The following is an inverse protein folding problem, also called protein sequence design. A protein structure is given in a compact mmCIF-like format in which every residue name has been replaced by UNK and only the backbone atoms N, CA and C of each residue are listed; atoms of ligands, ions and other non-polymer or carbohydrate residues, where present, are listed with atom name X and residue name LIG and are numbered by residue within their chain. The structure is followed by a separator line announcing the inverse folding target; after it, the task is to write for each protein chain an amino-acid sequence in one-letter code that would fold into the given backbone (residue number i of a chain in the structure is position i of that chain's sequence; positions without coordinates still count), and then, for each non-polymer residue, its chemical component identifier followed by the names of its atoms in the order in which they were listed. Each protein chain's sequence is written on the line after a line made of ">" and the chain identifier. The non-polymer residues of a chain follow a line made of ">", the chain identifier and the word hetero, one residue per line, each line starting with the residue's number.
data_IF_918181404043
#
_entry.id   IF_918181404043
#
_cell.length_a   1.000
_cell.length_b   1.000
_cell.length_c   1.000
_cell.angle_alpha   90.00
_cell.angle_beta   90.00
_cell.angle_gamma   90.00
#
_symmetry.space_group_name_H-M   'P 1'
#
loop_
_entity.id
_entity.type
_entity.pdbx_description
1 polymer ?
#
# COMPACT_ATOMS: atom_id res chain seq x y z
N UNK A 1 -2.67 -40.89 -22.40
CA UNK A 1 -2.16 -39.72 -21.05
C UNK A 1 -3.85 -39.30 -20.14
N UNK A 2 -4.20 -39.94 -19.04
CA UNK A 2 -5.42 -39.21 -18.50
C UNK A 2 -5.20 -37.88 -18.02
N UNK A 3 -6.14 -37.20 -17.91
CA UNK A 3 -6.67 -36.12 -17.86
C UNK A 3 -7.28 -36.22 -16.13
N UNK A 4 -6.12 -35.91 -15.61
CA UNK A 4 -6.71 -36.42 -13.68
C UNK A 4 -7.49 -34.54 -13.57
N UNK A 5 -8.89 -34.42 -13.88
CA UNK A 5 -9.55 -33.91 -13.18
C UNK A 5 -10.21 -34.14 -12.25
N UNK A 6 -9.61 -32.96 -11.00
CA UNK A 6 -9.89 -33.02 -9.60
C UNK A 6 -11.71 -32.48 -9.70
N UNK A 7 -12.54 -33.76 -8.65
CA UNK A 7 -13.70 -33.27 -8.58
C UNK A 7 -14.22 -31.92 -8.44
N UNK A 8 -14.92 -31.08 -8.96
CA UNK A 8 -15.80 -29.63 -8.65
C UNK A 8 -15.51 -29.44 -6.79
N UNK A 9 -16.04 -30.97 -5.98
CA UNK A 9 -16.25 -30.54 -4.94
C UNK A 9 -15.28 -30.28 -4.02
N UNK A 10 -13.89 -30.57 -4.46
CA UNK A 10 -12.63 -30.47 -3.79
C UNK A 10 -12.28 -29.19 -4.52
N UNK A 11 -12.02 -28.58 -5.88
CA UNK A 11 -11.45 -27.42 -6.00
C UNK A 11 -11.92 -26.28 -5.89
N UNK A 12 -12.97 -25.81 -5.21
CA UNK A 12 -13.69 -24.90 -5.01
C UNK A 12 -12.97 -24.17 -3.77
N UNK A 13 -12.77 -25.38 -2.46
CA UNK A 13 -12.39 -25.17 -1.27
C UNK A 13 -10.59 -25.03 -1.10
N UNK A 14 -9.97 -24.97 -2.56
CA UNK A 14 -8.58 -24.88 -3.19
C UNK A 14 -8.52 -23.48 -2.96
N UNK A 15 -9.51 -23.41 -4.14
CA UNK A 15 -9.87 -21.69 -4.12
C UNK A 15 -10.12 -21.00 -3.21
N UNK A 16 -10.89 -21.23 -2.17
CA UNK A 16 -11.03 -20.07 -0.95
C UNK A 16 -9.50 -20.29 -0.48
N UNK A 17 -9.28 -21.10 -0.40
CA UNK A 17 -7.97 -21.28 0.99
C UNK A 17 -6.70 -20.50 0.33
N UNK A 18 -6.48 -20.65 -1.14
CA UNK A 18 -5.71 -19.69 -2.17
C UNK A 18 -6.29 -18.13 -1.97
N UNK A 19 -7.51 -18.13 -2.00
CA UNK A 19 -7.86 -16.66 -2.12
C UNK A 19 -7.68 -16.01 -0.29
N UNK A 20 -8.17 -16.93 0.79
CA UNK A 20 -7.77 -16.13 2.11
C UNK A 20 -6.14 -15.74 2.63
N UNK A 21 -5.15 -16.80 1.96
CA UNK A 21 -4.03 -16.57 1.70
C UNK A 21 -3.73 -15.13 1.17
N UNK A 22 -4.06 -15.36 0.32
CA UNK A 22 -3.69 -13.78 -1.05
C UNK A 22 -4.29 -12.73 -0.04
N UNK A 23 -5.31 -12.67 0.49
CA UNK A 23 -6.12 -11.55 1.29
C UNK A 23 -5.30 -11.18 2.48
N UNK A 24 -4.59 -12.54 3.23
CA UNK A 24 -3.49 -12.11 4.60
C UNK A 24 -2.58 -11.59 3.59
N UNK A 25 -1.71 -12.04 2.61
CA UNK A 25 -0.81 -11.67 2.05
C UNK A 25 -0.81 -9.53 1.54
N UNK A 26 -2.05 -9.16 1.62
CA UNK A 26 -2.38 -7.64 1.57
C UNK A 26 -2.62 -6.96 2.66
N UNK A 27 -2.49 -7.91 3.54
CA UNK A 27 -2.77 -7.47 4.79
C UNK A 27 -1.39 -7.12 5.89
N UNK A 28 -0.48 -6.92 5.23
CA UNK A 28 1.00 -6.44 5.68
C UNK A 28 1.03 -5.21 5.60
N UNK A 29 1.29 -4.97 7.15
CA UNK A 29 1.64 -3.52 7.52
C UNK A 29 3.11 -2.81 6.64
N UNK A 30 2.50 -1.87 5.97
CA UNK A 30 3.68 -0.69 5.22
C UNK A 30 4.15 0.24 6.24
N UNK A 31 5.31 -0.17 6.45
CA UNK A 31 6.35 0.42 7.54
C UNK A 31 6.99 1.62 6.50
N UNK A 32 6.20 3.24 6.53
CA UNK A 32 6.79 4.16 6.40
C UNK A 32 7.90 4.13 7.27
N UNK A 33 9.29 5.17 6.71
CA UNK A 33 10.03 5.31 7.47
C UNK A 33 9.86 6.78 8.04
N UNK A 34 9.77 6.76 9.68
CA UNK A 34 9.32 7.62 10.85
C UNK A 34 9.92 9.27 10.11
N UNK A 35 9.48 10.09 10.74
CA UNK A 35 9.83 11.38 10.12
C UNK A 35 10.84 11.46 11.33
N UNK A 36 11.98 12.22 11.30
CA UNK A 36 12.81 12.49 12.04
C UNK A 36 12.61 13.64 13.41
N UNK A 37 12.76 13.83 14.33
CA UNK A 37 12.52 14.14 15.45
C UNK A 37 12.69 15.84 15.52
N UNK A 38 13.20 16.34 14.69
CA UNK A 38 14.03 17.53 14.31
C UNK A 38 13.98 17.78 12.52
N UNK A 39 13.12 18.61 12.02
CA UNK A 39 12.88 18.74 10.98
C UNK A 39 13.71 20.21 10.54
N UNK A 40 14.72 19.98 9.16
CA UNK A 40 14.64 21.09 8.55
C UNK A 40 14.04 22.24 8.41
N UNK A 41 14.02 23.28 8.32
CA UNK A 41 13.16 24.64 7.94
C UNK A 41 13.60 25.92 7.11
N UNK A 42 13.18 25.54 6.07
CA UNK A 42 13.40 27.33 5.25
C UNK A 42 12.01 27.95 5.45
N UNK A 43 12.79 29.21 5.29
CA UNK A 43 11.57 30.42 5.07
C UNK A 43 12.35 31.33 4.11
N UNK A 44 11.09 31.71 3.81
CA UNK A 44 11.22 33.12 2.10
C UNK A 44 10.07 33.77 1.85
N UNK A 45 10.16 34.45 0.84
CA UNK A 45 9.25 35.21 0.06
C UNK A 45 8.50 34.50 -1.19
N UNK A 46 7.61 34.32 -1.17
CA UNK A 46 7.46 34.12 -3.04
C UNK A 46 7.45 34.39 -3.79
N UNK A 47 8.40 34.29 -4.91
CA UNK A 47 8.57 34.79 -6.01
C UNK A 47 7.54 34.62 -7.32
N UNK A 48 7.11 32.83 -7.24
CA UNK A 48 5.98 32.37 -8.12
C UNK A 48 5.81 31.07 -7.49
N UNK A 49 4.58 30.60 -8.52
CA UNK A 49 3.91 29.24 -7.87
C UNK A 49 4.13 28.66 -9.47
N UNK A 50 4.30 27.68 -9.94
CA UNK A 50 4.09 26.52 -10.99
C UNK A 50 3.44 25.36 -10.10
N UNK A 51 2.49 25.05 -11.58
CA UNK A 51 1.43 23.67 -11.57
C UNK A 51 2.26 22.88 -12.18
N UNK A 52 2.39 22.01 -12.48
CA UNK A 52 2.60 20.60 -13.26
C UNK A 52 1.87 19.30 -13.27
N UNK A 53 1.30 19.33 -14.25
CA UNK A 53 1.34 17.47 -14.38
C UNK A 53 2.60 16.57 -14.41
N UNK A 54 2.55 16.12 -13.47
CA UNK A 54 3.59 14.92 -13.31
C UNK A 54 3.13 13.35 -13.29
N UNK A 55 3.08 12.16 -13.56
CA UNK A 55 3.54 11.02 -13.95
C UNK A 55 3.59 10.51 -12.95
N UNK A 56 3.54 9.90 -11.97
CA UNK A 56 4.01 9.39 -10.82
C UNK A 56 3.87 7.51 -11.08
N UNK A 57 5.02 7.53 -11.08
CA UNK A 57 5.00 5.73 -11.66
C UNK A 57 5.43 5.30 -10.13
N UNK A 58 4.00 4.68 -9.79
CA UNK A 58 3.76 3.92 -8.45
C UNK A 58 2.54 3.04 -8.71
N UNK A 59 3.67 1.39 -9.17
CA UNK A 59 2.32 0.51 -9.18
C UNK A 59 1.50 0.58 -10.76
N UNK A 60 0.92 -0.21 -10.62
CA UNK A 60 0.28 -0.74 -12.23
C UNK A 60 -0.85 0.34 -12.52
N UNK A 61 -0.69 1.81 -12.20
CA UNK A 61 -1.65 2.74 -12.37
C UNK A 61 -0.87 3.64 -12.81
N UNK A 62 -0.63 4.18 -13.71
CA UNK A 62 -0.17 5.68 -14.21
C UNK A 62 -1.06 6.84 -13.77
N UNK A 63 -1.15 7.69 -12.50
CA UNK A 63 -1.88 8.32 -11.57
C UNK A 63 -1.09 9.60 -11.51
N UNK A 64 -1.55 10.37 -12.98
CA UNK A 64 -1.10 11.88 -13.07
C UNK A 64 -1.65 12.55 -11.56
N UNK A 65 -0.57 13.28 -11.02
CA UNK A 65 -0.75 13.78 -10.08
C UNK A 65 -0.34 14.88 -9.97
N UNK A 66 -0.84 16.27 -9.49
CA UNK A 66 -0.73 18.21 -9.92
C UNK A 66 0.17 18.01 -8.61
N UNK A 67 1.40 18.18 -9.31
CA UNK A 67 2.31 18.77 -8.65
C UNK A 67 2.60 20.51 -8.15
N UNK A 68 2.35 20.57 -7.37
CA UNK A 68 2.64 22.13 -6.99
C UNK A 68 3.77 22.66 -6.64
N UNK A 69 4.91 23.49 -6.99
CA UNK A 69 6.10 23.84 -6.58
C UNK A 69 6.28 26.00 -6.73
N UNK A 70 6.79 25.75 -5.56
CA UNK A 70 7.17 27.32 -4.90
C UNK A 70 8.50 27.77 -4.92
N UNK A 71 8.66 29.26 -5.86
CA UNK A 71 9.77 29.63 -6.24
C UNK A 71 10.27 30.88 -4.72
N UNK A 72 10.92 31.07 -4.31
CA UNK A 72 11.25 31.83 -3.29
C UNK A 72 12.16 32.98 -3.92
N UNK A 73 11.95 33.99 -3.31
CA UNK A 73 13.06 34.87 -3.86
C UNK A 73 14.56 34.66 -3.47
N UNK A 74 14.69 34.63 -2.72
CA UNK A 74 16.03 33.91 -1.85
C UNK A 74 16.30 33.48 -2.99
N UNK A 75 16.17 32.21 -2.94
CA UNK A 75 16.42 30.65 -3.61
C UNK A 75 15.73 30.79 -5.34
N UNK A 76 15.58 31.75 -6.20
CA UNK A 76 14.92 31.50 -7.69
C UNK A 76 15.43 30.72 -8.43
N UNK A 77 16.44 29.66 -7.85
CA UNK A 77 16.74 28.22 -8.83
C UNK A 77 16.00 26.93 -7.65
N UNK A 78 15.60 26.95 -7.11
CA UNK A 78 15.14 26.07 -6.05
C UNK A 78 13.77 25.97 -6.24
N UNK A 79 12.84 25.07 -6.84
CA UNK A 79 11.44 24.74 -6.46
C UNK A 79 11.27 24.13 -5.48
N UNK A 80 10.07 24.49 -4.53
CA UNK A 80 9.93 23.79 -3.16
C UNK A 80 8.53 22.99 -3.80
N UNK A 81 8.77 21.69 -3.76
CA UNK A 81 7.24 21.10 -4.18
C UNK A 81 6.56 20.88 -2.82
N UNK A 82 5.32 20.40 -2.99
CA UNK A 82 4.16 21.42 -2.05
C UNK A 82 3.21 20.18 -2.63
N UNK A 83 2.52 19.93 -1.81
CA UNK A 83 1.52 18.70 -1.92
C UNK A 83 -0.15 19.35 -2.11
N UNK A 84 -0.38 20.68 -1.49
CA UNK A 84 -1.51 21.23 -1.25
C UNK A 84 -0.92 23.19 -1.43
N UNK A 85 -1.43 24.03 -2.15
CA UNK A 85 -1.38 25.33 -1.91
C UNK A 85 -3.29 25.28 -1.38
N UNK A 86 -2.46 26.85 -0.77
CA UNK A 86 -4.07 27.44 -0.35
C UNK A 86 -5.20 27.48 -1.85
N UNK A 87 -6.24 27.79 -1.14
CA UNK A 87 -7.23 27.81 -2.06
C UNK A 87 -7.35 29.43 -3.40
N UNK A 88 -7.06 29.91 -2.91
CA UNK A 88 -6.52 31.62 -3.35
C UNK A 88 -4.97 31.32 -4.08
N UNK A 89 -4.87 31.89 -5.05
CA UNK A 89 -3.59 32.10 -5.38
C UNK A 89 -2.32 32.53 -4.50
N UNK A 90 -1.57 31.99 -4.38
CA UNK A 90 -0.51 32.46 -3.51
C UNK A 90 0.35 33.58 -3.79
N UNK A 91 0.31 34.67 -3.34
CA UNK A 91 0.25 35.52 -4.04
C UNK A 91 2.13 36.14 -4.36
N UNK A 92 3.01 36.91 -5.14
CA UNK A 92 4.37 37.08 -4.95
C UNK A 92 4.42 38.09 -3.93
N UNK A 93 5.70 37.98 -2.82
CA UNK A 93 5.83 38.47 -1.58
C UNK A 93 5.34 38.02 -0.64
N UNK A 94 4.22 36.89 -0.70
CA UNK A 94 3.83 36.44 0.83
C UNK A 94 4.96 35.84 1.45
N UNK A 95 5.05 35.79 2.66
CA UNK A 95 5.71 34.93 3.47
C UNK A 95 5.39 33.57 3.75
N UNK A 96 6.36 32.72 3.71
CA UNK A 96 5.94 31.38 3.67
C UNK A 96 6.99 30.43 4.66
N UNK A 97 7.20 29.41 4.89
CA UNK A 97 7.87 28.21 5.64
C UNK A 97 7.56 27.28 5.23
N UNK A 98 8.64 26.44 4.68
CA UNK A 98 9.26 25.14 4.33
C UNK A 98 9.72 24.03 6.11
N UNK A 99 9.03 23.02 6.02
CA UNK A 99 9.49 21.72 6.66
C UNK A 99 9.97 20.66 6.13
N UNK A 100 10.48 20.15 6.23
CA UNK A 100 11.35 18.87 5.63
C UNK A 100 13.00 18.00 6.26
N UNK A 101 12.14 16.77 5.83
CA UNK A 101 12.89 15.64 7.00
C UNK A 101 14.83 15.80 6.33
N UNK A 102 14.44 16.26 5.08
CA UNK A 102 16.13 16.03 4.49
C UNK A 102 16.67 17.10 4.58
N UNK A 103 17.69 17.73 5.00
CA UNK A 103 18.87 18.51 5.11
C UNK A 103 18.74 19.31 3.46
N UNK A 104 17.98 20.15 2.96
CA UNK A 104 17.86 21.50 1.99
C UNK A 104 19.50 22.07 1.64
N UNK A 105 20.32 21.98 2.73
CA UNK A 105 21.21 22.79 2.46
C UNK A 105 22.33 22.58 1.07
N UNK A 106 23.08 21.31 1.17
CA UNK A 106 23.26 20.71 -0.79
C UNK A 106 23.47 21.63 -1.61
N UNK A 107 21.49 21.14 -1.75
CA UNK A 107 20.89 21.71 -2.99
C UNK A 107 20.60 23.07 -3.02
N UNK A 108 20.77 23.88 -1.59
CA UNK A 108 20.52 25.21 -1.91
C UNK A 108 22.13 25.87 -2.25
N UNK A 109 23.10 25.35 -1.68
CA UNK A 109 24.59 25.53 -2.23
C UNK A 109 24.97 25.29 -3.46
N UNK A 110 24.71 24.50 -4.03
CA UNK A 110 24.19 23.90 -5.61
C UNK A 110 23.33 24.52 -6.74
N UNK A 111 22.28 25.09 -5.70
CA UNK A 111 21.77 26.09 -6.32
C UNK A 111 22.49 27.84 -7.34
N UNK A 112 23.20 28.03 -5.66
CA UNK A 112 23.77 29.69 -5.90
C UNK A 112 25.67 28.92 -6.71
N UNK A 113 26.16 28.08 -6.65
CA UNK A 113 26.99 27.71 -7.42
C UNK A 113 26.78 27.65 -8.77
N UNK A 114 25.89 26.46 -9.37
CA UNK A 114 25.01 26.28 -10.74
C UNK A 114 24.47 27.47 -11.59
N UNK A 115 24.54 27.91 -12.17
CA UNK A 115 23.95 29.39 -12.59
C UNK A 115 22.76 28.30 -13.45
N UNK A 116 23.17 27.41 -14.66
CA UNK A 116 22.39 26.41 -15.60
C UNK A 116 21.10 25.63 -14.69
N UNK A 117 21.62 24.76 -13.46
CA UNK A 117 20.72 23.96 -12.81
C UNK A 117 19.27 24.72 -12.42
N UNK A 118 18.75 23.64 -12.17
CA UNK A 118 17.51 23.98 -11.33
C UNK A 118 17.25 22.82 -10.36
N UNK A 119 17.04 22.81 -9.26
CA UNK A 119 16.83 21.82 -8.06
C UNK A 119 15.64 21.74 -7.45
N UNK A 120 14.96 20.45 -7.52
CA UNK A 120 13.78 20.39 -6.78
C UNK A 120 13.69 19.83 -5.29
N UNK A 121 13.46 20.88 -4.48
CA UNK A 121 12.89 19.99 -2.58
C UNK A 121 12.13 19.68 -2.59
N UNK A 122 11.50 18.65 -1.92
CA UNK A 122 10.28 18.35 -1.67
C UNK A 122 9.85 18.96 -0.16
N UNK A 123 9.07 19.70 0.43
CA UNK A 123 8.22 19.83 1.43
C UNK A 123 7.37 19.03 2.03
N UNK A 124 7.65 18.76 3.66
CA UNK A 124 6.44 17.99 4.10
C UNK A 124 5.71 18.42 4.87
N UNK A 125 5.83 19.63 5.58
CA UNK A 125 5.14 20.97 5.83
C UNK A 125 5.58 22.38 5.39
N UNK A 126 3.76 22.98 5.13
CA UNK A 126 3.88 24.03 4.62
C UNK A 126 3.33 25.22 5.24
N UNK A 127 3.72 26.58 5.66
CA UNK A 127 3.15 27.46 5.99
C UNK A 127 3.10 28.75 5.61
N UNK A 128 2.05 29.39 5.44
CA UNK A 128 1.92 30.62 4.52
C UNK A 128 1.40 31.82 5.37
N UNK A 129 1.83 32.50 5.98
CA UNK A 129 2.13 33.73 6.55
C UNK A 129 1.27 33.12 8.01
N UNK A 130 1.84 32.35 8.49
CA UNK A 130 1.63 32.12 9.86
C UNK A 130 0.96 30.71 10.03
N UNK A 131 -0.20 30.83 8.80
CA UNK A 131 -1.41 29.61 8.62
C UNK A 131 -0.50 28.26 8.46
N UNK A 132 -0.55 27.47 8.74
CA UNK A 132 -0.19 25.82 8.12
C UNK A 132 -1.31 25.66 7.64
N UNK A 133 -1.14 25.17 6.17
CA UNK A 133 -1.95 25.01 5.24
C UNK A 133 -1.42 23.33 5.33
N UNK A 134 -0.81 22.56 5.47
CA UNK A 134 -0.78 21.36 5.93
C UNK A 134 0.27 20.94 6.57
N UNK A 135 0.96 19.39 7.14
CA UNK A 135 1.35 19.00 8.65
C UNK A 135 1.41 17.65 7.76
N UNK A 136 2.80 17.42 7.47
CA UNK A 136 3.12 16.13 7.47
C UNK A 136 2.98 15.00 8.10
N UNK A 137 3.32 15.21 10.04
CA UNK A 137 3.14 14.49 10.98
C UNK A 137 1.87 13.59 10.53
N UNK A 138 0.66 14.82 10.80
CA UNK A 138 -1.12 14.88 10.65
C UNK A 138 -1.19 13.94 9.24
N UNK A 139 -0.60 14.38 8.12
CA UNK A 139 -1.17 13.46 7.22
C UNK A 139 -0.47 11.81 6.97
N UNK A 140 0.75 11.50 7.54
CA UNK A 140 1.45 10.62 7.69
C UNK A 140 0.49 9.66 8.83
N UNK A 141 0.07 10.33 9.94
CA UNK A 141 -0.41 9.70 10.96
C UNK A 141 -2.34 9.23 10.47
N UNK A 142 -2.75 9.98 9.49
CA UNK A 142 -4.06 9.85 8.57
C UNK A 142 -3.65 8.32 7.84
N UNK A 143 -2.61 8.74 6.86
CA UNK A 143 -2.40 7.34 5.51
C UNK A 143 -2.05 5.84 6.62
N UNK A 144 -1.71 6.56 7.81
CA UNK A 144 -1.09 5.11 8.71
C UNK A 144 -2.25 4.57 9.36
N UNK A 145 -2.94 5.60 9.81
CA UNK A 145 -5.08 4.81 10.17
C UNK A 145 -5.80 3.88 8.91
N UNK A 146 -5.37 5.32 7.91
CA UNK A 146 -6.32 4.08 6.07
C UNK A 146 -5.14 2.91 6.35
N UNK A 147 -4.25 3.19 6.41
CA UNK A 147 -3.39 1.37 5.97
C UNK A 147 -3.85 0.53 6.64
N UNK A 148 -3.53 0.90 8.38
CA UNK A 148 -4.03 0.19 8.93
C UNK A 148 -5.30 -0.71 9.60
N UNK A 149 -6.31 0.43 8.74
CA UNK A 149 -7.90 0.19 8.49
C UNK A 149 -7.93 -0.85 7.49
N UNK A 150 -7.39 -0.44 5.90
CA UNK A 150 -6.81 -1.62 4.89
C UNK A 150 -6.89 -2.79 5.56
N UNK A 151 -5.80 -3.13 6.29
CA UNK A 151 -4.82 -4.46 7.09
C UNK A 151 -5.93 -4.90 7.80
N UNK A 152 -6.31 -4.41 8.63
CA UNK A 152 -7.79 -5.04 9.52
C UNK A 152 -9.18 -6.07 8.46
N UNK A 153 -9.13 -4.82 7.25
CA UNK A 153 -10.06 -5.41 6.65
C UNK A 153 -9.66 -6.43 6.03
N UNK A 154 -8.21 -6.41 5.09
CA UNK A 154 -8.20 -7.35 4.59
C UNK A 154 -7.85 -8.80 5.61
N UNK A 155 -7.12 -8.54 6.73
CA UNK A 155 -6.86 -9.67 7.80
C UNK A 155 -8.72 -10.05 7.88
N UNK A 156 -9.45 -9.45 8.17
CA UNK A 156 -10.76 -9.97 8.80
C UNK A 156 -11.32 -11.13 6.91
N UNK A 157 -11.31 -10.19 5.87
CA UNK A 157 -11.70 -11.56 4.48
C UNK A 157 -10.98 -12.23 4.82
N UNK A 158 -9.96 -12.51 4.95
CA UNK A 158 -8.90 -13.94 5.18
C UNK A 158 -9.14 -15.16 6.02
N UNK A 159 -9.62 -14.11 7.32
CA UNK A 159 -10.30 -15.22 8.39
C UNK A 159 -11.67 -15.55 8.11
N UNK A 160 -12.39 -15.06 7.52
CA UNK A 160 -13.58 -15.43 7.23
C UNK A 160 -13.66 -16.72 6.10
N UNK A 161 -12.78 -16.59 5.25
CA UNK A 161 -12.60 -17.44 4.00
C UNK A 161 -11.83 -18.50 5.06
N UNK A 162 -10.95 -18.53 5.73
CA UNK A 162 -10.16 -19.64 6.39
C UNK A 162 -11.34 -20.46 7.30
N UNK A 163 -12.28 -19.71 8.23
CA UNK A 163 -13.51 -20.05 9.07
C UNK A 163 -14.04 -21.22 7.76
N UNK A 164 -14.31 -20.28 6.50
CA UNK A 164 -15.57 -21.28 5.87
C UNK A 164 -14.47 -22.30 4.95
N UNK A 165 -13.29 -22.54 5.12
CA UNK A 165 -12.58 -24.24 4.69
C UNK A 165 -12.23 -24.89 5.96
N UNK A 166 -12.37 -24.30 6.81
CA UNK A 166 -12.27 -25.35 8.21
C UNK A 166 -14.07 -26.07 8.59
N UNK A 167 -14.99 -25.37 8.26
CA UNK A 167 -16.07 -25.42 8.02
C UNK A 167 -16.26 -26.63 7.51
N UNK A 168 -16.22 -26.75 5.78
CA UNK A 168 -16.06 -27.42 4.38
C UNK A 168 -15.47 -28.78 5.37
N UNK A 169 -13.79 -28.59 5.88
CA UNK A 169 -13.04 -29.61 6.05
C UNK A 169 -14.08 -30.77 7.14
N UNK A 170 -14.24 -30.22 8.50
CA UNK A 170 -15.31 -30.42 9.21
C UNK A 170 -16.51 -31.22 8.80
N UNK A 171 -17.46 -30.35 8.33
CA UNK A 171 -18.28 -31.32 7.24
C UNK A 171 -17.96 -32.88 6.30
N UNK A 172 -16.75 -32.33 5.95
CA UNK A 172 -16.44 -33.49 4.24
C UNK A 172 -15.65 -34.96 5.54
N UNK A 173 -14.85 -34.50 6.95
CA UNK A 173 -14.38 -35.26 7.63
C UNK A 173 -15.73 -35.67 8.50
N UNK A 174 -16.63 -34.97 8.96
CA UNK A 174 -17.61 -35.85 8.88
C UNK A 174 -18.88 -36.92 8.17
N UNK A 175 -19.04 -36.50 6.92
CA UNK A 175 -19.82 -36.86 6.05
C UNK A 175 -18.68 -38.29 5.69
N UNK A 176 -17.58 -38.46 5.80
CA UNK A 176 -16.66 -39.35 5.44
C UNK A 176 -16.72 -40.56 6.64
N UNK A 177 -16.86 -39.85 7.88
CA UNK A 177 -16.81 -40.41 9.08
C UNK A 177 -17.06 -42.43 8.76
N UNK A 178 -18.61 -42.08 8.42
CA UNK A 178 -19.43 -43.15 7.56
C UNK A 178 -18.59 -44.15 7.09
N UNK A 179 -17.67 -43.48 5.81
CA UNK A 179 -17.14 -44.30 5.03
C UNK A 179 -15.41 -44.80 5.26
N UNK A 180 -14.83 -44.28 6.49
CA UNK A 180 -13.84 -44.53 7.05
C UNK A 180 -14.08 -45.51 8.17
N UNK A 181 -15.65 -45.44 8.79
CA UNK A 181 -15.99 -46.59 9.42
C UNK A 181 -16.27 -48.06 9.14
N UNK A 182 -16.54 -47.96 7.27
CA UNK A 182 -16.98 -49.02 6.51
C UNK A 182 -15.47 -49.81 6.26
N UNK A 183 -14.81 -48.81 6.02
CA UNK A 183 -13.21 -49.22 5.93
C UNK A 183 -12.41 -50.00 6.89
N UNK A 184 -12.94 -49.18 8.26
CA UNK A 184 -11.75 -50.00 8.89
C UNK A 184 -12.73 -51.75 9.53
N UNK A 185 -13.65 -52.17 8.94
CA UNK A 185 -14.09 -53.48 8.44
C UNK A 185 -12.20 -54.30 7.62
N UNK A 186 -12.31 -55.16 8.20
CA UNK A 186 -10.72 -55.82 7.72
C UNK A 186 -11.50 -56.69 6.80
N UNK A 187 -11.22 -56.04 5.23
CA UNK A 187 -11.73 -56.64 4.11
C UNK A 187 -10.19 -56.41 3.47
N UNK A 188 -9.28 -57.03 2.91
CA UNK A 188 -7.97 -57.10 1.73
C UNK A 188 -7.54 -55.88 1.76
N UNK A 189 -6.51 -55.48 2.30
CA UNK A 189 -5.37 -54.09 1.83
C UNK A 189 -5.63 -53.59 0.32
N UNK A 190 -5.75 -54.88 -0.48
CA UNK A 190 -5.83 -54.32 -2.29
C UNK A 190 -7.33 -53.60 -2.44
N UNK A 191 -8.26 -53.77 -1.65
CA UNK A 191 -10.07 -53.41 -1.86
C UNK A 191 -9.76 -52.02 -1.40
N UNK A 192 -9.24 -51.56 -0.07
CA UNK A 192 -9.22 -50.69 0.21
C UNK A 192 -8.75 -49.15 -0.38
N UNK A 193 -7.42 -49.66 -1.11
CA UNK A 193 -6.91 -48.88 -2.29
C UNK A 193 -7.50 -48.63 -3.25
N UNK A 194 -7.89 -49.27 -3.70
CA UNK A 194 -8.78 -49.40 -5.14
C UNK A 194 -10.01 -48.38 -4.70
N UNK A 195 -11.11 -48.88 -3.50
CA UNK A 195 -11.77 -47.54 -3.47
C UNK A 195 -11.42 -46.19 -3.05
N UNK A 196 -10.24 -46.01 -2.49
CA UNK A 196 -9.51 -44.51 -2.26
C UNK A 196 -9.28 -43.90 -3.68
N UNK A 197 -8.90 -44.99 -5.14
CA UNK A 197 -8.16 -44.25 -5.88
C UNK A 197 -9.41 -44.14 -6.91
N UNK A 198 -10.66 -44.51 -6.98
CA UNK A 198 -11.86 -44.36 -7.72
C UNK A 198 -12.53 -43.51 -7.03
N UNK A 199 -12.22 -43.05 -5.32
CA UNK A 199 -12.86 -41.84 -4.85
C UNK A 199 -12.18 -40.34 -5.03
N UNK A 200 -10.67 -40.28 -5.16
CA UNK A 200 -10.05 -39.14 -5.16
C UNK A 200 -10.13 -38.65 -7.06
N UNK A 201 -9.96 -39.51 -7.79
CA UNK A 201 -9.94 -39.46 -9.42
C UNK A 201 -11.27 -40.44 -10.10
N UNK A 202 -11.68 -39.58 -11.15
CA UNK A 202 -12.49 -40.14 -11.91
C UNK A 202 -12.31 -41.38 -12.41
N UNK A 203 -12.46 -42.25 -13.23
CA UNK A 203 -12.51 -43.54 -13.48
C UNK A 203 -14.24 -43.33 -15.05
#
# INVERSE_FOLDING_TARGET
>A
MSRFRLRPLYGVPVMIAILAAYAWSLGKPFDKPELPAEMFVVTGTVESVQNSWESTTGGSRNLAAVVYRVVLREHPRVKFSVRELPSEELVPGTPVRFEMSRDPQPELERARLYVYATYVVSAETFVVDGTVLYDAAEIRAQDKARADAAVRRYRGISLVLWAVVVVWVALLVRRHRGVLQSLARPDGTSDAADRFRRWVYRE
#
